data_IF_202472345186
#
_entry.id   IF_202472345186
#
_cell.length_a   1.000
_cell.length_b   1.000
_cell.length_c   1.000
_cell.angle_alpha   90.00
_cell.angle_beta   90.00
_cell.angle_gamma   90.00
#
_symmetry.space_group_name_H-M   'P 1'
#
loop_
_entity.id
_entity.type
_entity.pdbx_description
1 polymer ?
#
# COMPACT_ATOMS: atom_id res chain seq x y z
N UNK A 1 -4.05 35.60 -24.58
CA UNK A 1 -4.13 34.40 -23.67
C UNK A 1 -5.12 34.07 -22.50
N UNK A 2 -5.99 34.07 -22.51
CA UNK A 2 -6.99 33.55 -20.73
C UNK A 2 -7.66 32.08 -21.19
N UNK A 3 -6.71 31.20 -20.64
CA UNK A 3 -8.03 29.61 -20.76
C UNK A 3 -6.90 28.72 -20.02
N UNK A 4 -7.15 29.24 -18.76
CA UNK A 4 -6.00 27.85 -18.16
C UNK A 4 -7.12 27.52 -16.38
N UNK A 5 -8.44 27.96 -16.75
CA UNK A 5 -9.27 27.90 -15.72
C UNK A 5 -10.49 26.42 -16.04
N UNK A 6 -10.52 26.04 -17.27
CA UNK A 6 -11.22 25.16 -17.40
C UNK A 6 -10.59 23.34 -17.16
N UNK A 7 -9.59 23.35 -16.48
CA UNK A 7 -9.18 22.03 -16.41
C UNK A 7 -9.62 21.95 -15.18
N UNK A 8 -9.09 22.52 -13.79
CA UNK A 8 -9.47 22.60 -12.77
C UNK A 8 -10.81 21.90 -11.63
N UNK A 9 -11.86 23.30 -13.05
CA UNK A 9 -13.16 22.98 -12.73
C UNK A 9 -13.48 20.91 -13.39
N UNK A 10 -13.31 20.85 -14.55
CA UNK A 10 -13.62 19.56 -14.96
C UNK A 10 -12.08 18.73 -14.00
N UNK A 11 -11.64 18.78 -13.45
CA UNK A 11 -11.15 17.67 -11.87
C UNK A 11 -12.16 17.79 -10.99
N UNK A 12 -12.51 19.29 -10.67
CA UNK A 12 -13.43 18.40 -9.14
C UNK A 12 -14.96 17.95 -9.75
N UNK A 13 -15.38 18.44 -11.19
CA UNK A 13 -16.48 17.60 -11.33
C UNK A 13 -16.64 16.23 -11.81
N UNK A 14 -15.07 15.44 -12.32
CA UNK A 14 -14.91 14.26 -12.50
C UNK A 14 -14.52 13.50 -11.37
N UNK A 15 -14.03 14.14 -9.56
CA UNK A 15 -13.45 13.34 -8.95
C UNK A 15 -14.68 12.56 -8.11
N UNK A 16 -16.24 12.84 -7.79
CA UNK A 16 -17.09 11.92 -6.96
C UNK A 16 -16.85 10.93 -8.25
N UNK A 17 -16.78 10.62 -9.32
CA UNK A 17 -17.31 9.72 -10.01
C UNK A 17 -15.96 8.60 -10.14
N UNK A 18 -14.85 9.24 -10.52
CA UNK A 18 -13.25 8.63 -10.48
C UNK A 18 -13.72 7.66 -8.44
N UNK A 19 -13.89 8.53 -8.12
CA UNK A 19 -13.77 8.11 -6.51
C UNK A 19 -14.69 6.68 -6.58
N UNK A 20 -16.01 7.38 -6.88
CA UNK A 20 -17.23 5.94 -7.03
C UNK A 20 -16.28 4.48 -7.69
N UNK A 21 -15.77 4.60 -9.03
CA UNK A 21 -15.76 4.10 -10.15
C UNK A 21 -13.73 3.10 -9.16
N UNK A 22 -12.85 3.82 -8.32
CA UNK A 22 -12.27 3.11 -7.97
C UNK A 22 -12.29 2.18 -6.81
N UNK A 23 -13.65 2.95 -6.00
CA UNK A 23 -14.27 1.98 -4.94
C UNK A 23 -14.80 0.87 -5.51
N UNK A 24 -15.42 0.64 -6.89
CA UNK A 24 -16.15 0.01 -7.57
C UNK A 24 -14.53 -1.30 -8.15
N UNK A 25 -13.81 -0.63 -8.51
CA UNK A 25 -12.71 -1.33 -9.00
C UNK A 25 -11.99 -2.07 -8.00
N UNK A 26 -12.01 -1.19 -7.06
CA UNK A 26 -11.36 -1.90 -5.28
C UNK A 26 -11.79 -2.89 -5.12
N UNK A 27 -13.24 -2.89 -5.08
CA UNK A 27 -14.20 -3.89 -4.17
C UNK A 27 -14.50 -5.37 -5.41
N UNK A 28 -14.16 -4.98 -6.52
CA UNK A 28 -13.88 -5.96 -8.04
C UNK A 28 -12.50 -6.56 -7.61
N UNK A 29 -11.44 -6.36 -7.36
CA UNK A 29 -9.91 -7.29 -7.24
C UNK A 29 -9.85 -7.17 -5.79
N UNK A 30 -10.40 -6.57 -4.73
CA UNK A 30 -9.96 -7.10 -3.34
C UNK A 30 -9.28 -8.12 -2.60
N UNK A 31 -10.43 -9.02 -3.52
CA UNK A 31 -10.15 -10.65 -2.90
C UNK A 31 -9.41 -11.49 -3.44
N UNK A 32 -8.69 -11.12 -4.83
CA UNK A 32 -7.72 -11.53 -5.47
C UNK A 32 -6.48 -10.92 -4.96
N UNK A 33 -6.34 -9.32 -4.91
CA UNK A 33 -5.15 -8.82 -4.58
C UNK A 33 -4.93 -9.13 -2.55
N UNK A 34 -5.87 -9.69 -1.81
CA UNK A 34 -5.71 -10.02 -0.57
C UNK A 34 -4.82 -11.60 -0.69
N UNK A 35 -5.30 -12.44 -1.42
CA UNK A 35 -4.59 -13.50 -1.47
C UNK A 35 -2.97 -13.54 -2.09
N UNK A 36 -2.74 -12.57 -3.09
CA UNK A 36 -1.49 -11.79 -3.95
C UNK A 36 -0.59 -11.51 -2.71
N UNK A 37 -1.50 -10.76 -1.68
CA UNK A 37 -0.28 -10.05 -0.93
C UNK A 37 -0.17 -10.89 0.25
N UNK A 38 -0.55 -11.37 0.19
CA UNK A 38 -0.55 -12.82 1.93
C UNK A 38 0.36 -14.00 1.43
N UNK A 39 0.53 -13.92 -0.19
CA UNK A 39 1.17 -15.19 -0.49
C UNK A 39 2.63 -14.52 -1.00
N UNK A 40 2.48 -13.52 -0.97
CA UNK A 40 4.04 -12.56 -1.27
C UNK A 40 4.30 -12.31 -0.20
N UNK A 41 4.22 -11.87 0.52
CA UNK A 41 4.37 -11.42 1.96
C UNK A 41 5.14 -12.82 2.63
N UNK A 42 4.12 -13.59 2.52
CA UNK A 42 5.06 -14.82 3.18
C UNK A 42 6.27 -15.33 2.59
N UNK A 43 6.22 -15.69 0.96
CA UNK A 43 7.01 -15.91 0.45
C UNK A 43 8.27 -15.01 0.57
N UNK A 44 7.76 -13.73 0.45
CA UNK A 44 9.26 -12.80 0.98
C UNK A 44 10.14 -13.02 2.62
N UNK A 45 9.11 -13.16 3.69
CA UNK A 45 9.51 -13.81 4.92
C UNK A 45 10.27 -15.18 4.82
N UNK A 46 9.90 -16.02 4.43
CA UNK A 46 10.64 -17.74 3.94
C UNK A 46 12.09 -17.48 3.36
N UNK A 47 12.12 -16.32 2.64
CA UNK A 47 13.64 -16.08 1.80
C UNK A 47 14.59 -16.02 2.78
N UNK A 48 14.32 -15.16 3.75
CA UNK A 48 15.17 -15.10 4.66
C UNK A 48 15.62 -16.08 6.03
N UNK A 49 14.20 -17.13 6.18
CA UNK A 49 14.23 -17.32 7.30
C UNK A 49 14.66 -19.07 7.30
N UNK A 50 15.35 -19.72 8.40
CA UNK A 50 16.15 -21.42 7.92
C UNK A 50 15.68 -21.78 9.33
N UNK A 51 14.64 -22.61 9.75
CA UNK A 51 13.40 -23.08 8.57
C UNK A 51 12.23 -22.15 8.36
N UNK A 52 11.44 -22.17 7.09
CA UNK A 52 10.59 -21.41 6.77
C UNK A 52 9.62 -21.57 7.42
N UNK A 53 9.58 -21.26 8.50
CA UNK A 53 7.66 -21.49 9.53
C UNK A 53 7.14 -20.16 9.68
N UNK A 54 7.30 -18.97 8.80
CA UNK A 54 6.22 -17.87 8.84
C UNK A 54 5.10 -18.56 8.01
N UNK A 55 3.76 -18.13 8.64
CA UNK A 55 2.57 -18.50 8.03
C UNK A 55 1.95 -17.13 7.91
N UNK A 56 1.32 -16.78 6.53
CA UNK A 56 0.37 -15.44 6.66
C UNK A 56 -0.64 -16.61 5.31
N UNK A 57 -1.53 -15.89 6.10
CA UNK A 57 -2.65 -16.91 5.51
C UNK A 57 -3.81 -15.69 4.79
N UNK A 58 -4.37 -15.53 4.04
CA UNK A 58 -5.64 -15.04 3.77
C UNK A 58 -6.99 -15.50 4.40
N UNK A 59 -8.25 -14.78 5.13
CA UNK A 59 -9.15 -15.63 5.55
C UNK A 59 -10.42 -13.66 5.53
N UNK A 60 -10.33 -13.82 4.23
CA UNK A 60 -11.43 -12.73 3.79
C UNK A 60 -10.87 -11.51 3.49
N UNK A 61 -10.75 -10.19 4.45
CA UNK A 61 -10.45 -9.19 4.71
C UNK A 61 -9.31 -8.83 5.56
N UNK A 62 -8.85 -10.00 5.90
CA UNK A 62 -7.81 -9.84 7.15
C UNK A 62 -6.44 -11.11 6.37
N UNK A 63 -5.33 -10.72 7.16
CA UNK A 63 -3.63 -11.26 7.15
C UNK A 63 -4.50 -12.29 8.94
N UNK A 64 -4.09 -13.48 8.51
CA UNK A 64 -3.79 -14.13 10.00
C UNK A 64 -2.54 -14.86 9.56
N UNK A 65 -1.34 -13.56 11.15
CA UNK A 65 -0.38 -13.99 10.89
C UNK A 65 0.28 -15.01 11.80
N UNK A 66 0.76 -15.76 11.99
CA UNK A 66 2.08 -16.90 12.63
C UNK A 66 3.19 -17.50 12.39
N UNK A 67 3.10 -18.63 13.65
CA UNK A 67 4.58 -19.60 12.81
C UNK A 67 4.13 -20.84 12.81
N UNK A 68 4.28 -22.00 12.03
CA UNK A 68 3.84 -22.96 11.77
C UNK A 68 4.99 -23.87 13.19
N UNK A 69 5.95 -23.42 13.34
CA UNK A 69 6.87 -24.02 15.05
C UNK A 69 6.41 -23.67 15.96
N UNK A 70 5.33 -23.10 16.16
CA UNK A 70 4.69 -22.86 17.23
C UNK A 70 3.47 -23.50 17.56
N UNK A 71 2.78 -24.33 19.26
CA UNK A 71 1.71 -24.63 19.21
C UNK A 71 0.60 -24.04 19.11
N UNK A 72 -0.67 -24.68 18.94
CA UNK A 72 -1.93 -24.18 18.06
C UNK A 72 -2.33 -22.98 19.16
N UNK A 73 -1.82 -23.13 20.24
CA UNK A 73 -2.42 -21.85 21.76
C UNK A 73 -1.02 -20.69 21.36
N UNK A 74 -0.14 -20.71 20.40
CA UNK A 74 0.64 -19.98 20.30
C UNK A 74 -0.34 -18.40 19.71
N UNK A 75 0.06 -17.49 19.97
CA UNK A 75 -0.42 -16.03 19.60
C UNK A 75 -0.90 -16.01 17.78
N UNK A 76 -1.98 -15.55 17.62
CA UNK A 76 -1.59 -15.41 16.00
C UNK A 76 -2.49 -14.10 15.70
N UNK A 77 -1.77 -13.20 14.89
CA UNK A 77 -2.25 -11.72 14.70
C UNK A 77 -3.16 -11.82 13.64
N UNK A 78 -4.33 -11.35 13.62
CA UNK A 78 -5.62 -10.99 12.65
C UNK A 78 -5.06 -9.79 12.10
N UNK A 79 -4.59 -9.36 11.12
CA UNK A 79 -4.75 -8.27 10.44
C UNK A 79 -5.59 -7.36 9.19
N UNK A 80 -6.29 -6.77 9.20
CA UNK A 80 -6.76 -6.47 8.27
C UNK A 80 -6.30 -5.49 7.13
N UNK A 81 -6.13 -6.39 6.16
CA UNK A 81 -5.93 -6.14 5.04
C UNK A 81 -6.00 -4.68 4.14
N UNK A 82 -7.32 -4.24 4.67
CA UNK A 82 -7.73 -3.05 4.15
C UNK A 82 -7.09 -2.17 4.21
N UNK A 83 -6.38 -2.09 5.82
CA UNK A 83 -5.82 -0.76 5.92
C UNK A 83 -4.34 -0.60 5.80
N UNK A 84 -3.81 -2.11 4.67
CA UNK A 84 -2.66 -1.24 4.04
C UNK A 84 -3.20 -0.80 2.31
N UNK A 85 -4.00 -1.48 1.68
CA UNK A 85 -4.20 -1.13 0.49
C UNK A 85 -5.39 -0.76 0.22
N UNK A 86 -6.09 0.31 1.47
CA UNK A 86 -7.20 1.21 1.02
C UNK A 86 -6.67 2.43 0.23
N UNK A 87 -5.58 3.30 0.25
CA UNK A 87 -4.95 3.77 -0.30
C UNK A 87 -4.79 4.04 -1.79
N UNK A 88 -5.18 2.95 -2.29
CA UNK A 88 -5.41 2.80 -3.74
C UNK A 88 -6.84 3.43 -4.29
N UNK A 89 -8.15 3.80 -3.58
CA UNK A 89 -9.00 4.00 -3.96
C UNK A 89 -8.94 5.74 -3.84
N UNK A 90 -8.23 6.39 -2.90
CA UNK A 90 -7.56 7.85 -3.26
C UNK A 90 -6.61 8.16 -4.37
N UNK A 91 -5.52 6.86 -4.41
CA UNK A 91 -4.21 7.05 -5.63
C UNK A 91 -5.23 6.84 -6.69
N UNK A 92 -6.02 6.13 -7.64
CA UNK A 92 -6.43 5.91 -8.26
C UNK A 92 -7.84 7.06 -8.55
N UNK A 93 -8.38 7.23 -7.69
CA UNK A 93 -9.28 8.53 -7.81
C UNK A 93 -8.87 9.90 -8.25
N UNK A 94 -7.54 10.11 -7.67
CA UNK A 94 -7.16 11.08 -8.30
C UNK A 94 -6.44 11.23 -10.08
N UNK A 95 -5.76 9.76 -9.93
CA UNK A 95 -5.08 10.18 -11.18
C UNK A 95 -6.61 9.66 -12.33
N UNK A 96 -7.56 9.08 -12.25
CA UNK A 96 -8.97 8.80 -12.69
C UNK A 96 -9.59 10.47 -13.14
N UNK A 97 -9.31 11.15 -11.96
CA UNK A 97 -9.93 12.85 -12.42
C UNK A 97 -8.95 13.49 -13.19
N UNK A 98 -8.10 12.95 -13.37
CA UNK A 98 -6.89 14.09 -13.79
C UNK A 98 -8.11 14.46 -15.65
N UNK A 99 -7.98 15.31 -15.72
CA UNK A 99 -7.77 15.75 -17.16
C UNK A 99 -6.45 15.08 -18.12
N UNK A 100 -6.57 14.58 -19.19
CA UNK A 100 -5.71 14.08 -20.03
C UNK A 100 -4.37 12.92 -19.73
N UNK A 101 -4.95 12.45 -18.39
CA UNK A 101 -4.49 11.26 -17.62
C UNK A 101 -3.79 10.12 -18.63
N UNK A 102 -4.64 10.09 -20.02
CA UNK A 102 -4.73 9.31 -20.89
C UNK A 102 -3.48 9.17 -22.21
N UNK A 103 -2.86 10.62 -21.83
CA UNK A 103 -2.37 11.06 -23.10
C UNK A 103 -1.12 10.19 -23.04
N UNK A 104 0.24 10.35 -23.61
CA UNK A 104 1.70 10.24 -23.74
C UNK A 104 1.81 9.13 -22.73
N UNK A 105 1.74 7.71 -23.08
CA UNK A 105 1.92 6.87 -22.20
C UNK A 105 1.38 6.91 -21.00
N UNK A 106 0.40 6.96 -20.81
CA UNK A 106 -0.51 6.95 -19.28
C UNK A 106 -0.98 6.26 -18.68
N UNK A 107 -1.08 4.70 -19.37
CA UNK A 107 -1.19 3.60 -18.66
C UNK A 107 0.02 2.73 -18.32
N UNK A 108 1.00 3.34 -18.66
CA UNK A 108 2.46 2.90 -18.45
C UNK A 108 2.71 3.67 -17.06
N UNK A 109 2.76 4.73 -17.00
CA UNK A 109 2.97 5.53 -15.65
C UNK A 109 1.84 4.77 -14.42
N UNK A 110 0.72 4.51 -15.12
CA UNK A 110 -0.44 4.82 -13.64
C UNK A 110 -0.01 3.40 -13.33
N UNK A 111 0.22 1.51 -14.56
CA UNK A 111 0.97 0.34 -13.90
C UNK A 111 1.96 0.68 -13.99
N UNK A 112 3.00 1.70 -13.31
CA UNK A 112 3.97 1.87 -12.62
C UNK A 112 4.30 2.78 -11.33
N UNK A 113 3.27 3.54 -11.17
CA UNK A 113 2.65 3.70 -10.09
C UNK A 113 1.75 2.67 -8.79
N UNK A 114 1.26 2.15 -9.89
CA UNK A 114 0.11 0.70 -9.19
C UNK A 114 1.34 0.03 -8.62
N UNK A 115 2.19 -0.20 -9.32
CA UNK A 115 3.12 -1.18 -9.20
C UNK A 115 4.24 -1.15 -7.96
N UNK A 116 4.48 0.67 -7.71
CA UNK A 116 5.66 0.77 -6.37
C UNK A 116 4.19 0.86 -5.81
N UNK A 117 3.17 0.98 -5.55
CA UNK A 117 2.03 1.19 -4.60
C UNK A 117 1.79 -0.57 -3.67
N UNK A 118 1.45 -1.68 -5.04
CA UNK A 118 1.92 -2.88 -4.70
C UNK A 118 3.15 -3.02 -3.62
N UNK A 119 4.55 -2.46 -4.41
CA UNK A 119 5.42 -2.97 -3.66
C UNK A 119 5.61 -2.83 -2.23
N UNK A 120 4.79 -1.34 -1.85
CA UNK A 120 4.82 -0.62 -0.89
C UNK A 120 3.98 -1.07 -0.18
N UNK A 121 2.73 -2.10 -0.30
CA UNK A 121 1.56 -2.75 0.49
C UNK A 121 2.45 -4.38 1.15
N UNK A 122 3.20 -4.77 0.40
CA UNK A 122 3.89 -6.28 0.39
C UNK A 122 4.30 -6.25 1.41
N UNK A 123 5.24 -4.68 1.29
CA UNK A 123 6.64 -4.72 2.93
C UNK A 123 5.70 -3.82 3.70
N UNK A 124 4.64 -3.14 3.62
CA UNK A 124 4.26 -3.15 4.85
C UNK A 124 3.55 -4.10 5.50
N UNK A 125 3.10 -5.38 4.85
CA UNK A 125 2.66 -6.84 5.05
C UNK A 125 3.80 -7.15 5.78
N UNK A 126 4.96 -7.17 4.92
CA UNK A 126 6.18 -8.20 5.72
C UNK A 126 6.42 -7.09 7.19
N UNK A 127 6.36 -5.73 7.04
CA UNK A 127 6.93 -5.30 8.45
C UNK A 127 6.09 -5.35 9.94
N UNK A 128 4.91 -6.41 9.53
CA UNK A 128 4.09 -6.11 10.30
C UNK A 128 4.21 -7.97 10.75
N UNK A 129 4.17 -8.40 9.67
CA UNK A 129 4.78 -9.64 10.40
C UNK A 129 5.95 -9.65 10.93
N UNK A 130 7.31 -9.01 11.00
CA UNK A 130 8.51 -9.11 11.60
C UNK A 130 8.07 -8.35 12.75
N UNK A 131 7.68 -7.11 13.03
CA UNK A 131 6.62 -6.42 14.52
C UNK A 131 6.20 -7.62 14.90
N UNK A 132 5.77 -8.10 14.68
CA UNK A 132 4.43 -9.05 15.58
C UNK A 132 5.37 -9.85 16.16
N UNK A 133 6.82 -10.66 15.30
CA UNK A 133 7.32 -11.61 15.75
C UNK A 133 8.74 -11.12 17.18
N UNK A 134 8.71 -9.88 17.03
CA UNK A 134 9.52 -9.25 17.72
C UNK A 134 8.67 -9.29 18.91
N UNK A 135 7.75 -8.70 18.73
CA UNK A 135 6.55 -8.48 20.45
C UNK A 135 5.60 -8.88 20.13
N UNK A 136 5.00 -9.81 19.75
CA UNK A 136 4.04 -10.43 19.81
C UNK A 136 3.76 -11.96 20.19
N UNK A 137 4.52 -12.48 20.49
CA UNK A 137 4.71 -14.08 20.72
C UNK A 137 5.35 -14.13 22.15
N UNK A 138 5.55 -13.06 22.98
CA UNK A 138 5.25 -13.48 24.61
C UNK A 138 7.23 -13.56 24.53
N UNK A 139 7.27 -14.92 25.15
CA UNK A 139 8.88 -15.27 25.39
C UNK A 139 9.50 -15.49 24.36
N UNK A 140 8.77 -16.50 23.50
CA UNK A 140 9.74 -16.58 22.06
C UNK A 140 10.19 -15.10 21.55
N UNK A 141 9.16 -13.95 21.37
CA UNK A 141 9.72 -12.81 21.22
C UNK A 141 11.29 -12.20 21.88
N UNK A 142 11.08 -12.44 22.76
CA UNK A 142 12.23 -11.92 24.17
C UNK A 142 13.09 -12.41 24.06
N UNK A 143 13.69 -13.40 23.54
CA UNK A 143 14.31 -15.03 23.56
C UNK A 143 14.72 -14.52 21.71
N UNK A 144 14.23 -14.10 21.54
CA UNK A 144 15.04 -14.02 19.43
C UNK A 144 15.47 -12.48 19.41
N UNK A 145 14.73 -11.69 20.13
CA UNK A 145 14.79 -10.10 19.66
C UNK A 145 15.09 -9.40 21.17
N UNK A 146 16.49 -8.66 20.41
CA UNK A 146 17.10 -7.73 21.28
C UNK A 146 15.68 -6.18 21.46
N UNK A 147 16.35 -5.59 22.40
CA UNK A 147 15.54 -4.49 22.66
C UNK A 147 15.58 -3.33 21.58
N UNK A 148 16.85 -3.16 21.15
CA UNK A 148 17.13 -2.50 19.91
C UNK A 148 16.08 -2.79 18.54
N UNK A 149 16.22 -3.97 18.05
CA UNK A 149 15.60 -4.81 17.27
C UNK A 149 14.08 -4.68 17.36
N UNK A 150 13.64 -4.66 18.69
CA UNK A 150 12.10 -4.33 18.59
C UNK A 150 11.67 -3.08 18.00
N UNK A 151 12.25 -1.78 18.82
CA UNK A 151 12.32 -0.26 18.44
C UNK A 151 12.25 -0.23 16.70
N UNK A 152 13.23 -0.41 16.49
CA UNK A 152 13.53 -0.54 14.68
C UNK A 152 12.64 -1.49 14.29
N UNK A 153 12.10 -2.15 14.08
CA UNK A 153 10.71 -3.03 13.35
C UNK A 153 9.75 -2.31 13.98
N UNK A 154 9.58 -1.41 15.59
CA UNK A 154 8.10 -0.62 15.66
C UNK A 154 8.38 0.30 14.84
N UNK A 155 9.69 1.18 14.85
CA UNK A 155 9.41 2.30 13.99
C UNK A 155 9.28 2.15 12.30
N UNK A 156 9.66 1.11 11.74
CA UNK A 156 9.75 0.66 10.40
C UNK A 156 8.15 0.27 10.30
N UNK A 157 7.01 -0.33 10.94
CA UNK A 157 5.86 -0.68 11.22
C UNK A 157 5.28 0.79 10.75
N UNK A 158 5.59 1.57 12.21
CA UNK A 158 5.16 3.22 11.82
C UNK A 158 4.94 4.27 10.66
N UNK A 159 6.10 3.84 10.55
CA UNK A 159 6.71 4.76 8.92
C UNK A 159 5.74 3.98 7.79
N UNK A 160 5.43 2.80 7.78
CA UNK A 160 4.64 2.16 6.72
C UNK A 160 3.28 2.35 7.04
N UNK A 161 3.36 2.00 7.96
CA UNK A 161 1.30 2.81 8.60
C UNK A 161 0.75 4.24 8.50
N UNK A 162 2.05 5.00 8.49
CA UNK A 162 1.50 6.63 8.49
C UNK A 162 1.98 6.92 7.26
N UNK A 163 3.35 7.19 7.42
CA UNK A 163 4.05 8.09 6.57
C UNK A 163 4.06 7.21 4.72
N UNK A 164 4.31 5.88 4.49
CA UNK A 164 3.88 5.62 3.30
C UNK A 164 2.50 5.72 3.05
N UNK A 165 1.54 5.04 3.82
CA UNK A 165 0.32 4.64 3.66
C UNK A 165 -0.42 6.28 2.86
N UNK A 166 -0.12 7.27 3.52
CA UNK A 166 -1.08 8.71 3.53
C UNK A 166 0.10 9.15 2.36
N UNK A 167 1.47 9.35 2.46
CA UNK A 167 1.78 10.38 1.34
C UNK A 167 2.43 9.67 0.14
N UNK A 168 2.52 8.64 -0.21
CA UNK A 168 3.68 7.77 -1.33
C UNK A 168 2.21 7.94 -2.48
N UNK A 169 0.81 7.52 -2.03
CA UNK A 169 -0.10 7.88 -3.46
C UNK A 169 -0.35 9.51 -4.01
N UNK A 170 0.25 10.66 -3.03
CA UNK A 170 0.00 11.75 -3.60
C UNK A 170 1.66 12.03 -4.21
N UNK A 171 2.72 11.47 -3.45
CA UNK A 171 4.24 11.93 -4.36
C UNK A 171 4.15 10.67 -5.55
N UNK A 172 3.65 9.60 -5.28
CA UNK A 172 3.48 9.37 -7.05
C UNK A 172 2.42 10.11 -7.65
N UNK A 173 1.29 10.01 -7.40
CA UNK A 173 0.89 10.71 -8.44
C UNK A 173 1.16 11.95 -9.18
N UNK A 174 1.70 12.70 -7.92
CA UNK A 174 2.73 13.88 -8.67
C UNK A 174 3.71 13.82 -9.34
N UNK A 175 4.82 12.82 -8.86
CA UNK A 175 5.75 12.08 -9.97
C UNK A 175 4.81 11.99 -11.05
N UNK A 176 3.81 10.65 -11.37
CA UNK A 176 3.83 10.26 -12.99
C UNK A 176 3.14 11.22 -13.42
N UNK A 177 2.73 11.98 -12.95
CA UNK A 177 1.35 13.26 -13.77
C UNK A 177 1.82 14.36 -13.49
N UNK A 178 3.08 14.91 -12.85
CA UNK A 178 3.54 16.72 -12.78
C UNK A 178 2.95 17.10 -13.73
N UNK A 179 2.78 17.13 -15.11
CA UNK A 179 2.74 18.11 -16.38
C UNK A 179 0.89 18.30 -15.74
N UNK A 180 0.19 17.10 -15.67
CA UNK A 180 -1.13 17.27 -15.39
C UNK A 180 -1.63 17.89 -14.23
N UNK A 181 -0.64 17.17 -13.19
CA UNK A 181 -0.83 18.07 -11.98
C UNK A 181 -0.69 19.37 -11.33
N UNK A 182 0.36 20.41 -12.01
CA UNK A 182 1.12 21.74 -12.24
C UNK A 182 0.15 22.08 -13.16
N UNK A 183 -0.27 22.29 -14.72
CA UNK A 183 -1.54 22.79 -15.16
C UNK A 183 -2.52 22.90 -14.39
N UNK A 184 -2.80 21.64 -12.84
CA UNK A 184 -4.15 22.09 -12.08
C UNK A 184 -4.16 23.26 -11.37
N UNK A 185 -2.79 22.95 -10.71
CA UNK A 185 -2.41 24.07 -9.74
C UNK A 185 -1.72 25.52 -10.50
N UNK A 186 -1.90 25.60 -11.58
CA UNK A 186 -1.62 26.76 -12.20
C UNK A 186 0.11 27.41 -11.73
N UNK A 187 0.84 25.80 -11.17
CA UNK A 187 2.61 26.43 -11.43
C UNK A 187 2.77 26.61 -12.28
N UNK A 188 3.39 27.34 -13.46
CA UNK A 188 4.41 27.44 -14.51
C UNK A 188 5.41 26.17 -13.99
N UNK A 189 5.30 25.23 -14.44
CA UNK A 189 6.49 23.94 -14.89
C UNK A 189 7.73 24.93 -15.30
N UNK A 190 8.32 25.26 -14.73
CA UNK A 190 9.69 25.94 -15.15
C UNK A 190 11.01 24.78 -15.80
N UNK A 191 10.96 24.75 -17.11
CA UNK A 191 11.93 23.91 -17.81
C UNK A 191 13.27 24.06 -17.63
#
# INVERSE_FOLDING_TARGET
>A
MPARRPERGRFWRRLPWALLGSVLLWLLVRSGYNTMLTFTAQGLCRLVEHPPVTQVVSDGEAAIIGRSDLRADSGRLRYPLTQIHFNLIPALALVLALPGWRQSNGWQRLASMLLLLVISHILSLVWHVQYFFATGLGPWSLANYGAVSREILGGLRYFFDIAVTFTLPLLLWVGYFHEQVFALLDVEAKK
#
